data_IF_255235601306
#
_entry.id   IF_255235601306
#
_cell.length_a   1.000
_cell.length_b   1.000
_cell.length_c   1.000
_cell.angle_alpha   90.00
_cell.angle_beta   90.00
_cell.angle_gamma   90.00
#
_symmetry.space_group_name_H-M   'P 1'
#
loop_
_entity.id
_entity.type
_entity.pdbx_description
1 polymer ?
#
# COMPACT_ATOMS: atom_id res chain seq x y z
N UNK A 1 -57.03 4.36 -11.25
CA UNK A 1 -57.06 5.25 -11.70
C UNK A 1 -56.60 6.09 -10.53
N UNK A 2 -55.31 6.61 -10.33
CA UNK A 2 -54.65 6.91 -9.06
C UNK A 2 -54.46 8.62 -9.29
N UNK A 3 -54.81 9.40 -8.70
CA UNK A 3 -54.34 10.86 -9.12
C UNK A 3 -53.72 11.36 -7.97
N UNK A 4 -52.34 11.61 -8.61
CA UNK A 4 -51.25 11.76 -7.09
C UNK A 4 -51.29 13.82 -7.58
N UNK A 5 -51.75 13.64 -6.25
CA UNK A 5 -51.61 15.51 -5.56
C UNK A 5 -50.23 15.86 -5.74
N UNK A 6 -49.64 16.15 -6.82
CA UNK A 6 -48.59 16.87 -6.57
C UNK A 6 -47.91 18.32 -5.63
N UNK A 7 -47.48 17.37 -4.22
CA UNK A 7 -47.31 18.62 -3.36
C UNK A 7 -46.15 19.51 -3.94
N UNK A 8 -46.63 20.80 -4.44
CA UNK A 8 -45.67 21.81 -5.00
C UNK A 8 -44.59 22.25 -3.84
N UNK A 9 -43.67 21.78 -3.41
CA UNK A 9 -42.51 22.83 -2.65
C UNK A 9 -42.38 23.90 -3.09
N UNK A 10 -42.65 25.16 -2.14
CA UNK A 10 -42.74 26.39 -2.20
C UNK A 10 -40.69 26.08 -1.54
N UNK A 11 -40.16 27.10 -2.71
CA UNK A 11 -38.80 27.36 -2.66
C UNK A 11 -38.82 28.58 -1.26
N UNK A 12 -37.83 28.23 0.19
CA UNK A 12 -37.76 29.51 0.93
C UNK A 12 -36.38 30.09 0.13
N UNK A 13 -36.97 31.63 0.32
CA UNK A 13 -35.85 32.69 -0.70
C UNK A 13 -34.34 32.37 -0.14
N UNK A 14 -33.47 33.06 -1.12
CA UNK A 14 -32.44 33.63 -0.44
C UNK A 14 -32.26 34.31 0.31
N UNK A 15 -31.85 34.59 1.89
CA UNK A 15 -31.66 35.00 2.53
C UNK A 15 -30.05 34.71 2.68
N UNK A 16 -29.57 35.89 2.57
CA UNK A 16 -28.04 36.31 3.18
C UNK A 16 -27.96 36.05 4.70
N UNK A 17 -27.32 34.95 4.94
CA UNK A 17 -27.29 34.46 6.56
C UNK A 17 -25.53 34.27 6.51
N UNK A 18 -24.78 35.23 5.70
CA UNK A 18 -23.33 35.28 6.26
C UNK A 18 -23.44 35.40 8.29
N UNK A 19 -23.66 34.56 8.82
CA UNK A 19 -24.51 34.03 10.00
C UNK A 19 -22.65 32.99 10.85
N UNK A 20 -21.89 33.76 11.27
CA UNK A 20 -20.93 33.69 12.49
C UNK A 20 -20.20 32.50 12.65
N UNK A 21 -19.16 32.46 11.39
CA UNK A 21 -17.85 30.98 11.41
C UNK A 21 -17.77 30.47 12.97
N UNK A 22 -18.58 30.02 13.82
CA UNK A 22 -18.27 29.70 15.16
C UNK A 22 -17.06 28.72 15.28
N UNK A 23 -16.22 28.73 13.92
CA UNK A 23 -15.02 28.49 14.63
C UNK A 23 -14.26 29.29 13.92
N UNK A 24 -13.52 30.57 14.41
CA UNK A 24 -12.88 31.64 14.01
C UNK A 24 -11.46 31.09 13.75
N UNK A 25 -10.86 30.29 14.35
CA UNK A 25 -9.25 30.26 13.84
C UNK A 25 -9.17 28.42 13.86
N UNK A 26 -9.19 27.71 12.47
CA UNK A 26 -9.01 26.51 12.73
C UNK A 26 -7.59 26.03 13.58
N UNK A 27 -6.14 27.26 13.87
CA UNK A 27 -5.69 26.95 14.69
C UNK A 27 -5.50 26.61 16.03
N UNK A 28 -6.85 26.89 16.61
CA UNK A 28 -6.99 26.41 18.05
C UNK A 28 -7.51 25.06 18.08
N UNK A 29 -7.86 24.35 16.76
CA UNK A 29 -7.89 22.95 17.15
C UNK A 29 -7.23 22.29 16.81
N UNK A 30 -6.00 22.98 16.12
CA UNK A 30 -4.61 22.07 15.91
C UNK A 30 -4.03 21.62 16.97
N UNK A 31 -3.64 23.03 18.35
CA UNK A 31 -3.50 23.34 19.56
C UNK A 31 -4.21 21.92 20.58
N UNK A 32 -5.42 22.22 20.48
CA UNK A 32 -6.18 21.06 21.26
C UNK A 32 -5.65 19.94 20.64
N UNK A 33 -5.83 19.68 19.81
CA UNK A 33 -5.61 18.06 19.07
C UNK A 33 -4.01 18.00 19.54
N UNK A 34 -3.22 19.00 19.57
CA UNK A 34 -1.81 18.86 20.21
C UNK A 34 -1.85 18.42 21.98
N UNK A 35 -2.58 19.46 22.40
CA UNK A 35 -2.75 19.11 23.73
C UNK A 35 -3.40 17.74 24.27
N UNK A 36 -3.79 16.95 23.55
CA UNK A 36 -4.35 15.66 23.71
C UNK A 36 -3.69 14.88 23.25
N UNK A 37 -2.93 15.08 22.87
CA UNK A 37 -1.51 14.45 22.31
C UNK A 37 -1.81 13.24 20.54
N UNK A 38 -2.91 14.16 20.20
CA UNK A 38 -3.31 13.91 18.87
C UNK A 38 -4.17 12.52 19.04
N UNK A 39 -4.95 12.31 20.00
CA UNK A 39 -6.60 11.15 20.43
C UNK A 39 -7.28 10.83 19.22
N UNK A 40 -6.67 10.04 18.49
CA UNK A 40 -7.97 9.71 17.14
C UNK A 40 -9.35 9.50 17.47
N UNK A 41 -10.07 8.85 18.82
CA UNK A 41 -11.02 8.91 18.56
C UNK A 41 -11.42 10.02 19.10
N UNK A 42 -11.34 10.92 19.47
CA UNK A 42 -11.80 12.28 19.84
C UNK A 42 -11.58 13.37 18.71
N UNK A 43 -10.46 12.71 17.52
CA UNK A 43 -10.50 13.31 16.09
C UNK A 43 -12.22 12.62 15.09
N UNK A 44 -11.81 11.21 15.35
CA UNK A 44 -13.34 10.75 15.21
C UNK A 44 -14.86 11.19 15.41
N UNK A 45 -14.77 11.64 16.58
CA UNK A 45 -15.75 12.47 17.46
C UNK A 45 -15.91 13.73 16.86
N UNK A 46 -15.03 14.56 16.92
CA UNK A 46 -15.11 16.04 16.37
C UNK A 46 -15.58 15.95 14.67
N UNK A 47 -14.85 14.62 14.14
CA UNK A 47 -15.44 14.64 12.81
C UNK A 47 -17.28 14.74 12.32
N UNK A 48 -17.95 13.95 13.57
CA UNK A 48 -18.87 13.55 13.45
C UNK A 48 -20.03 14.19 13.87
N UNK A 49 -19.19 15.21 14.42
CA UNK A 49 -20.31 16.18 15.07
C UNK A 49 -20.91 17.79 13.92
N UNK A 50 -20.51 17.98 13.55
CA UNK A 50 -20.67 18.74 12.11
C UNK A 50 -20.22 18.65 10.56
N UNK A 51 -20.64 19.45 9.29
CA UNK A 51 -20.07 19.18 8.53
C UNK A 51 -18.81 20.11 8.19
N UNK A 52 -19.30 21.03 9.18
CA UNK A 52 -17.96 22.29 9.07
C UNK A 52 -16.74 21.36 9.97
N UNK A 53 -16.62 20.98 10.68
CA UNK A 53 -15.79 20.14 11.54
C UNK A 53 -14.87 18.78 10.93
N UNK A 54 -16.06 18.69 9.94
CA UNK A 54 -15.56 17.34 9.46
C UNK A 54 -14.49 17.82 7.79
N UNK A 55 -15.00 18.85 7.57
CA UNK A 55 -14.63 19.76 6.27
C UNK A 55 -13.12 20.00 6.79
N UNK A 56 -13.36 20.50 8.30
CA UNK A 56 -11.36 21.31 9.07
C UNK A 56 -10.98 19.56 8.81
N UNK A 57 -11.25 18.67 9.94
CA UNK A 57 -10.53 16.96 9.49
C UNK A 57 -10.19 16.39 8.53
N UNK A 58 -10.65 16.67 7.70
CA UNK A 58 -10.76 16.08 5.96
C UNK A 58 -9.57 16.79 5.65
N UNK A 59 -9.31 18.20 5.53
CA UNK A 59 -8.41 19.08 5.03
C UNK A 59 -7.61 19.58 5.68
N UNK A 60 -6.96 19.26 6.96
CA UNK A 60 -6.08 19.76 7.82
C UNK A 60 -5.96 18.79 8.72
N UNK A 61 -6.78 18.47 9.67
CA UNK A 61 -5.94 17.56 10.90
C UNK A 61 -5.89 15.95 10.82
N UNK A 62 -6.16 15.49 9.70
CA UNK A 62 -5.87 14.16 9.36
C UNK A 62 -4.20 14.16 8.73
N UNK A 63 -3.90 15.35 8.43
CA UNK A 63 -2.28 15.83 7.81
C UNK A 63 -1.69 15.69 8.97
N UNK A 64 -1.94 16.41 10.05
CA UNK A 64 -1.42 17.03 11.15
C UNK A 64 -1.16 15.42 12.11
N UNK A 65 -2.45 14.85 12.18
CA UNK A 65 -1.70 13.42 13.19
C UNK A 65 -1.00 12.72 12.13
N UNK A 66 -0.85 12.50 10.98
CA UNK A 66 -0.25 11.83 10.22
C UNK A 66 1.52 12.55 10.57
N UNK A 67 1.67 13.66 10.38
CA UNK A 67 3.04 13.84 10.89
C UNK A 67 3.62 14.21 11.75
N UNK A 68 2.64 13.91 13.08
CA UNK A 68 3.10 14.12 14.42
C UNK A 68 3.56 12.44 14.64
N UNK A 69 2.60 11.06 14.27
CA UNK A 69 2.79 10.26 14.40
C UNK A 69 3.85 9.26 14.13
N UNK A 70 4.08 10.01 12.53
CA UNK A 70 5.74 8.74 11.41
C UNK A 70 5.97 10.35 10.47
N UNK A 71 6.71 11.23 11.12
CA UNK A 71 7.30 12.45 10.56
C UNK A 71 8.03 12.51 9.54
N UNK A 72 9.28 11.17 9.82
CA UNK A 72 9.96 10.75 8.87
C UNK A 72 9.65 9.88 7.50
N UNK A 73 8.70 9.30 7.77
CA UNK A 73 7.49 8.43 6.45
C UNK A 73 6.77 9.58 6.14
N UNK A 74 6.05 10.38 6.59
CA UNK A 74 5.25 11.70 6.13
C UNK A 74 5.97 12.35 5.29
N UNK A 75 7.23 12.99 5.33
CA UNK A 75 7.75 13.83 5.06
C UNK A 75 8.58 13.38 3.74
N UNK A 76 8.92 11.81 3.52
CA UNK A 76 9.66 11.25 2.75
C UNK A 76 8.27 11.20 1.38
N UNK A 77 6.87 10.44 1.83
CA UNK A 77 6.08 10.06 1.26
C UNK A 77 5.64 11.40 0.28
N UNK A 78 5.70 12.73 0.87
CA UNK A 78 5.04 13.85 0.68
C UNK A 78 6.15 13.89 -0.45
N UNK A 79 7.44 14.30 -0.39
CA UNK A 79 8.99 14.29 -1.04
C UNK A 79 8.75 13.88 -2.58
N UNK A 80 8.08 12.39 -2.15
CA UNK A 80 8.20 11.29 -3.43
C UNK A 80 6.94 11.56 -4.17
N UNK A 81 5.93 12.17 -3.79
CA UNK A 81 4.46 12.13 -4.45
C UNK A 81 4.68 13.54 -5.42
N UNK A 82 4.02 12.83 -6.83
CA UNK A 82 3.59 13.99 -7.79
C UNK A 82 2.94 14.92 -7.42
N UNK A 83 2.92 16.12 -7.21
CA UNK A 83 2.60 17.68 -6.79
C UNK A 83 2.03 17.79 -5.14
N UNK A 84 3.22 16.42 -4.54
CA UNK A 84 3.18 16.74 -3.19
C UNK A 84 2.48 16.01 -2.21
N UNK A 85 1.48 15.47 -3.18
CA UNK A 85 -0.08 14.63 -2.54
C UNK A 85 0.60 13.15 -2.65
N UNK A 86 0.45 12.66 -1.36
CA UNK A 86 0.55 11.45 -0.82
C UNK A 86 -0.88 10.50 -1.90
N UNK A 87 -0.82 9.51 -2.06
CA UNK A 87 -1.55 8.11 -3.11
C UNK A 87 -3.07 8.32 -1.95
N UNK A 88 -3.72 8.18 -2.33
CA UNK A 88 -5.15 7.94 -1.87
C UNK A 88 -5.25 9.29 -0.69
N UNK A 89 -4.34 10.53 -1.00
CA UNK A 89 -4.82 11.42 0.36
C UNK A 89 -4.01 11.34 1.87
N UNK A 90 -3.98 12.17 2.52
CA UNK A 90 -4.31 12.15 4.38
C UNK A 90 -4.99 11.54 5.03
N UNK A 91 -6.13 11.36 4.73
CA UNK A 91 -7.19 10.53 5.11
C UNK A 91 -6.77 9.05 5.00
N UNK A 92 -6.48 8.55 3.93
CA UNK A 92 -6.12 7.15 3.51
C UNK A 92 -5.02 6.19 4.38
N UNK A 93 -3.90 7.71 4.28
CA UNK A 93 -2.91 7.61 4.85
C UNK A 93 -2.79 7.46 6.66
N UNK A 94 -3.95 8.21 7.17
CA UNK A 94 -4.53 7.92 9.08
C UNK A 94 -5.16 6.63 9.01
N UNK A 95 -6.26 6.27 8.10
CA UNK A 95 -6.97 4.98 7.99
C UNK A 95 -5.59 3.71 8.05
N UNK A 96 -4.34 4.01 7.19
CA UNK A 96 -3.40 2.94 6.95
C UNK A 96 -3.18 3.06 8.27
N UNK A 97 -2.55 4.25 8.67
CA UNK A 97 -1.77 4.18 10.44
C UNK A 97 -2.93 3.79 11.34
N UNK A 98 -3.84 3.83 11.68
CA UNK A 98 -4.53 3.60 12.93
C UNK A 98 -5.51 2.57 12.82
N UNK A 99 -5.81 1.81 11.28
CA UNK A 99 -7.33 0.86 11.52
C UNK A 99 -6.94 -0.11 10.53
N UNK A 100 -6.68 -1.76 11.27
CA UNK A 100 -6.71 -3.35 10.89
C UNK A 100 -7.72 -3.15 10.14
N UNK A 101 -8.22 -3.26 8.75
CA UNK A 101 -8.76 -3.91 7.90
C UNK A 101 -9.72 -4.90 8.38
N UNK A 102 -9.45 -5.82 9.53
CA UNK A 102 -9.62 -7.36 9.66
C UNK A 102 -9.66 -8.22 8.30
N UNK A 103 -10.38 -9.10 7.98
CA UNK A 103 -10.15 -10.14 7.15
C UNK A 103 -11.43 -11.13 6.70
N UNK A 104 -11.10 -11.20 5.73
CA UNK A 104 -12.50 -12.36 4.83
C UNK A 104 -11.33 -13.31 4.36
N UNK A 105 -11.96 -14.55 4.06
CA UNK A 105 -11.52 -15.39 2.68
C UNK A 105 -11.32 -15.08 1.84
N UNK A 106 -10.10 -15.00 0.74
CA UNK A 106 -9.92 -14.79 -0.59
C UNK A 106 -9.94 -15.91 -1.20
N UNK A 107 -9.68 -16.20 -2.31
CA UNK A 107 -9.60 -17.40 -3.37
C UNK A 107 -7.95 -17.59 -3.20
N UNK A 108 -6.87 -17.16 -2.52
CA UNK A 108 -5.82 -17.67 -1.93
C UNK A 108 -6.05 -17.95 -0.70
N UNK A 109 -6.27 -16.98 0.71
CA UNK A 109 -6.04 -17.44 1.66
C UNK A 109 -7.67 -18.11 2.45
N UNK A 110 -7.85 -18.75 3.05
CA UNK A 110 -9.21 -19.34 3.34
C UNK A 110 -8.83 -18.98 5.24
N UNK A 111 -9.78 -18.42 5.70
CA UNK A 111 -9.85 -18.30 7.22
C UNK A 111 -11.27 -19.17 7.51
N UNK A 112 -11.03 -19.52 8.80
CA UNK A 112 -12.09 -20.38 9.57
C UNK A 112 -13.30 -19.44 9.87
N UNK A 113 -12.67 -17.91 10.01
CA UNK A 113 -13.57 -16.94 10.54
C UNK A 113 -13.38 -15.61 10.60
N UNK A 114 -14.32 -15.06 9.12
CA UNK A 114 -13.74 -13.72 9.17
C UNK A 114 -13.40 -12.63 10.23
N UNK A 115 -12.13 -11.72 10.72
CA UNK A 115 -12.34 -10.64 11.66
C UNK A 115 -12.46 -9.03 10.92
N UNK A 116 -12.93 -8.93 11.99
CA UNK A 116 -13.63 -7.73 12.10
C UNK A 116 -12.34 -6.28 12.01
N UNK A 117 -12.62 -4.95 11.34
CA UNK A 117 -11.66 -4.12 11.40
C UNK A 117 -11.85 -3.36 12.64
N UNK A 118 -10.97 -3.01 12.88
CA UNK A 118 -10.86 -2.38 14.35
C UNK A 118 -9.46 -0.89 14.35
N UNK A 119 -9.80 -0.10 14.87
CA UNK A 119 -8.32 0.91 15.12
C UNK A 119 -7.37 0.32 16.08
N UNK A 120 -6.23 0.39 15.84
CA UNK A 120 -4.73 0.12 16.08
C UNK A 120 -4.07 0.81 17.13
N UNK A 121 -3.31 0.42 18.31
CA UNK A 121 -3.58 1.34 19.72
C UNK A 121 -2.16 1.93 18.97
N UNK A 122 -1.03 1.30 18.40
CA UNK A 122 -0.03 1.46 18.30
C UNK A 122 0.26 0.24 16.70
N UNK A 123 1.06 1.30 15.72
CA UNK A 123 1.60 0.83 14.47
C UNK A 123 3.18 1.46 13.91
N UNK A 124 3.77 0.30 14.08
CA UNK A 124 4.83 0.94 13.45
C UNK A 124 5.27 0.40 11.96
N UNK A 125 6.10 1.55 10.96
CA UNK A 125 6.22 1.07 10.07
C UNK A 125 7.41 1.45 9.77
N UNK A 126 7.92 -0.03 8.78
CA UNK A 126 9.80 -0.24 8.76
C UNK A 126 9.83 -0.29 6.77
N UNK A 127 11.25 0.55 6.39
CA UNK A 127 11.68 0.31 5.31
C UNK A 127 12.13 -1.00 5.59
N UNK A 128 12.82 -1.24 6.56
CA UNK A 128 13.63 -2.56 6.31
C UNK A 128 12.83 -4.04 6.36
N UNK A 129 11.41 -3.84 7.18
CA UNK A 129 10.72 -4.75 6.76
C UNK A 129 10.13 -4.94 5.47
N UNK A 130 9.69 -3.63 4.87
CA UNK A 130 9.26 -3.59 3.69
C UNK A 130 10.19 -4.23 2.38
N UNK A 131 11.13 -4.04 2.74
CA UNK A 131 12.59 -4.64 1.45
C UNK A 131 12.27 -6.18 1.29
N UNK A 132 11.99 -6.44 2.53
CA UNK A 132 11.95 -8.57 2.75
C UNK A 132 10.35 -9.07 1.37
N UNK A 133 9.93 -7.70 1.13
CA UNK A 133 8.51 -7.97 0.51
C UNK A 133 8.96 -7.57 -0.81
N UNK A 134 9.61 -7.10 -1.16
CA UNK A 134 9.99 -6.87 -2.41
C UNK A 134 10.47 -8.16 -3.17
N UNK A 135 9.97 -8.30 -4.37
CA UNK A 135 10.78 -9.38 -5.12
C UNK A 135 12.17 -9.30 -5.55
N UNK A 136 13.04 -9.49 -6.27
CA UNK A 136 14.67 -9.51 -6.98
C UNK A 136 14.44 -7.96 -7.53
N UNK A 137 13.24 -8.32 -8.52
CA UNK A 137 12.74 -7.59 -9.77
C UNK A 137 12.54 -5.97 -9.13
N UNK A 138 12.01 -5.33 -7.77
CA UNK A 138 11.64 -4.66 -7.46
C UNK A 138 11.76 -3.82 -6.07
N UNK A 139 13.74 -5.02 -6.12
CA UNK A 139 14.53 -4.28 -4.91
C UNK A 139 14.27 -2.94 -4.60
N UNK A 140 14.90 -2.24 -5.74
CA UNK A 140 14.84 -0.56 -6.12
C UNK A 140 13.63 0.16 -5.81
N UNK A 141 12.48 -0.20 -4.84
CA UNK A 141 11.32 0.14 -5.11
C UNK A 141 11.69 0.41 -3.32
N UNK A 142 10.82 1.81 -2.27
CA UNK A 142 10.71 1.61 -1.26
C UNK A 142 8.93 1.18 -0.87
N UNK A 143 8.54 0.63 0.33
CA UNK A 143 7.80 -0.01 0.84
C UNK A 143 7.73 0.36 1.95
N UNK A 144 7.09 0.75 3.02
CA UNK A 144 7.03 0.56 4.50
C UNK A 144 6.11 -0.51 4.72
N UNK A 145 6.02 -1.06 5.65
CA UNK A 145 5.58 -2.55 6.32
C UNK A 145 5.27 -2.17 7.69
N UNK A 146 3.92 -2.60 8.22
CA UNK A 146 4.06 -2.71 9.39
C UNK A 146 3.82 -3.93 10.01
N UNK A 147 3.88 -3.91 11.62
CA UNK A 147 4.10 -5.04 12.04
C UNK A 147 2.08 -5.71 11.75
N UNK A 148 2.43 -6.86 12.35
CA UNK A 148 1.14 -7.25 12.21
C UNK A 148 0.04 -7.12 13.24
N UNK A 149 -1.31 -7.04 13.06
CA UNK A 149 -1.96 -6.74 14.11
C UNK A 149 -2.29 -8.03 14.42
N UNK A 150 -2.19 -8.73 15.91
CA UNK A 150 -2.47 -10.46 15.94
C UNK A 150 -4.17 -10.57 15.61
N UNK A 151 -4.82 -11.78 15.38
CA UNK A 151 -5.48 -11.71 15.89
C UNK A 151 -6.09 -13.27 16.20
N UNK A 152 -6.66 -13.83 17.71
CA UNK A 152 -6.63 -15.21 18.09
C UNK A 152 -7.81 -16.07 17.36
N UNK A 153 -7.33 -17.12 16.47
CA UNK A 153 -8.35 -17.91 15.64
C UNK A 153 -8.38 -19.07 16.60
N UNK A 154 -8.12 -19.28 17.45
CA UNK A 154 -9.07 -20.06 18.79
C UNK A 154 -7.37 -21.52 19.04
N UNK A 155 -7.85 -22.53 20.06
CA UNK A 155 -6.53 -22.86 20.51
C UNK A 155 -6.23 -23.97 20.08
N UNK A 156 -6.72 -24.32 18.23
CA UNK A 156 -6.59 -25.24 17.48
C UNK A 156 -5.68 -24.43 16.05
N UNK A 157 -5.61 -22.99 15.95
CA UNK A 157 -5.69 -22.30 14.69
C UNK A 157 -4.29 -21.53 14.92
N UNK A 158 -3.26 -21.32 13.72
CA UNK A 158 -2.22 -20.65 13.94
C UNK A 158 -2.85 -19.21 14.56
N UNK A 159 -2.53 -18.14 14.84
CA UNK A 159 -2.46 -16.73 14.68
C UNK A 159 -2.76 -15.85 13.50
N UNK A 160 -3.95 -15.56 12.87
CA UNK A 160 -4.07 -14.73 12.07
C UNK A 160 -3.13 -13.28 12.43
N UNK A 161 -1.60 -13.17 11.54
CA UNK A 161 -1.76 -11.73 11.17
C UNK A 161 -2.07 -10.38 10.16
N UNK A 162 -2.57 -9.74 10.50
CA UNK A 162 -3.30 -8.75 9.92
C UNK A 162 -1.84 -7.56 9.82
N UNK A 163 -1.57 -7.37 8.55
CA UNK A 163 -0.46 -5.98 8.02
C UNK A 163 -0.70 -5.19 6.58
N UNK A 164 0.00 -3.58 6.84
CA UNK A 164 -0.06 -2.71 5.98
C UNK A 164 0.51 -2.22 5.75
N UNK A 165 0.70 -1.55 4.63
CA UNK A 165 1.86 -1.17 3.71
C UNK A 165 1.85 0.16 2.90
N UNK A 166 2.56 1.17 3.10
CA UNK A 166 2.77 1.99 1.33
C UNK A 166 3.63 1.94 1.06
N UNK A 167 3.76 2.44 -0.31
CA UNK A 167 5.10 2.27 -1.35
C UNK A 167 5.74 4.42 -1.15
N UNK A 168 6.30 4.00 -1.16
CA UNK A 168 7.32 5.65 -1.40
C UNK A 168 6.45 6.42 -2.56
N UNK A 169 6.89 5.45 -3.90
CA UNK A 169 6.53 6.13 -4.97
C UNK A 169 5.57 5.39 -6.00
N UNK A 170 4.82 4.90 -5.80
CA UNK A 170 4.08 3.12 -6.59
C UNK A 170 3.65 3.52 -7.90
N UNK A 171 3.14 4.49 -8.30
CA UNK A 171 3.23 5.43 -9.79
C UNK A 171 4.29 4.98 -10.48
N UNK A 172 5.67 5.67 -10.21
CA UNK A 172 6.67 5.37 -10.77
C UNK A 172 7.54 3.96 -9.97
N UNK A 173 7.25 3.08 -9.34
CA UNK A 173 8.06 1.98 -9.10
C UNK A 173 7.92 0.64 -9.77
N UNK A 174 9.07 0.21 -9.50
CA UNK A 174 9.30 -0.85 -10.55
C UNK A 174 8.14 -2.28 -10.56
N UNK A 175 7.48 -2.33 -8.95
CA UNK A 175 6.46 -2.78 -9.05
C UNK A 175 5.27 -2.98 -10.22
N UNK A 176 5.29 -1.61 -10.33
CA UNK A 176 3.22 -1.11 -11.00
C UNK A 176 4.56 -1.34 -12.26
N UNK A 177 5.05 -0.97 -12.78
CA UNK A 177 5.74 -1.27 -14.35
C UNK A 177 5.53 -2.55 -14.54
N UNK A 178 6.24 -3.98 -13.69
CA UNK A 178 6.09 -5.28 -13.72
C UNK A 178 4.97 -5.69 -13.85
N UNK A 179 3.93 -4.94 -12.53
CA UNK A 179 2.18 -5.62 -12.90
C UNK A 179 2.31 -5.45 -13.98
N UNK A 180 2.22 -3.59 -14.54
CA UNK A 180 1.46 -3.76 -15.93
C UNK A 180 2.13 -4.21 -16.95
N UNK A 181 3.36 -4.68 -17.11
CA UNK A 181 4.11 -5.17 -17.99
C UNK A 181 3.83 -6.71 -18.07
N UNK A 182 3.28 -7.03 -17.54
CA UNK A 182 2.81 -8.86 -17.50
C UNK A 182 1.35 -8.44 -17.42
N UNK A 183 0.66 -7.33 -17.69
CA UNK A 183 -0.82 -7.64 -18.22
C UNK A 183 -1.45 -8.17 -16.76
N UNK A 184 -1.15 -7.57 -15.75
CA UNK A 184 -1.42 -8.78 -14.11
C UNK A 184 -3.30 -8.05 -14.17
N UNK A 185 -3.97 -8.33 -13.98
CA UNK A 185 -5.51 -8.21 -13.98
C UNK A 185 -5.58 -7.63 -12.30
N UNK A 186 -6.31 -6.29 -11.97
CA UNK A 186 -6.52 -6.00 -10.56
C UNK A 186 -8.08 -6.94 -10.54
N UNK A 187 -7.80 -7.43 -9.22
CA UNK A 187 -8.59 -8.14 -8.60
C UNK A 187 -10.30 -7.90 -8.96
N UNK A 188 -10.90 -8.79 -9.33
CA UNK A 188 -12.66 -8.35 -8.81
C UNK A 188 -12.88 -8.15 -7.83
N UNK A 189 -14.09 -7.78 -7.63
CA UNK A 189 -14.68 -7.60 -5.83
C UNK A 189 -13.72 -7.13 -4.69
N UNK A 190 -12.36 -7.38 -5.14
CA UNK A 190 -11.54 -6.44 -4.19
C UNK A 190 -10.70 -4.82 -4.25
N UNK A 191 -10.77 -4.50 -3.18
CA UNK A 191 -10.88 -2.91 -2.66
C UNK A 191 -9.96 -2.69 -2.19
N UNK A 192 -8.98 -1.57 -2.00
CA UNK A 192 -8.47 -1.00 -1.15
C UNK A 192 -9.08 -0.88 0.58
N UNK A 193 -8.69 -1.26 1.36
CA UNK A 193 -9.64 -0.59 2.71
C UNK A 193 -9.36 0.71 3.16
N UNK A 194 -8.31 1.35 2.66
CA UNK A 194 -7.82 2.80 3.32
C UNK A 194 -8.29 3.67 2.11
N UNK A 195 -8.55 3.35 0.87
CA UNK A 195 -8.91 4.45 -0.15
C UNK A 195 -9.70 4.07 -1.20
N UNK A 196 -10.34 2.51 -0.96
CA UNK A 196 -11.61 2.36 -2.01
C UNK A 196 -10.49 2.31 -3.46
N UNK A 197 -9.67 2.37 -3.73
CA UNK A 197 -9.35 1.93 -5.24
C UNK A 197 -9.09 0.75 -5.42
N UNK A 198 -9.05 0.18 -6.46
CA UNK A 198 -8.69 -1.32 -7.09
C UNK A 198 -7.29 -1.92 -6.98
N UNK A 199 -7.23 -3.02 -6.71
CA UNK A 199 -5.79 -3.58 -6.26
C UNK A 199 -5.63 -4.70 -7.31
N UNK A 200 -4.42 -5.28 -6.98
CA UNK A 200 -3.19 -6.23 -8.00
C UNK A 200 -3.26 -7.41 -6.63
N UNK A 201 -3.53 -8.30 -7.03
CA UNK A 201 -2.99 -9.76 -5.94
C UNK A 201 -1.74 -9.83 -6.20
N UNK A 202 -0.94 -9.52 -5.14
CA UNK A 202 0.49 -10.07 -5.42
C UNK A 202 1.04 -11.63 -5.68
N UNK A 203 0.00 -12.03 -4.61
CA UNK A 203 0.14 -13.62 -4.69
C UNK A 203 -0.09 -14.22 -6.10
N UNK A 204 -1.12 -14.31 -6.67
CA UNK A 204 -1.47 -14.17 -8.05
C UNK A 204 -0.88 -13.53 -9.15
N UNK A 205 -0.14 -12.33 -9.05
CA UNK A 205 0.94 -12.00 -9.60
C UNK A 205 2.26 -13.09 -9.78
N UNK A 206 2.35 -13.60 -8.73
CA UNK A 206 3.58 -14.17 -8.66
C UNK A 206 4.75 -13.24 -8.17
N UNK A 207 4.74 -12.27 -7.69
CA UNK A 207 5.45 -11.14 -6.59
C UNK A 207 6.13 -11.37 -5.11
N UNK A 208 5.35 -12.79 -4.56
CA UNK A 208 5.87 -12.68 -3.17
C UNK A 208 7.10 -13.47 -2.95
N UNK A 209 7.59 -12.78 -2.35
CA UNK A 209 9.25 -13.10 -2.07
C UNK A 209 8.98 -14.24 -0.65
N UNK A 210 9.79 -15.51 -1.02
CA UNK A 210 10.10 -16.64 0.54
C UNK A 210 10.45 -15.39 1.78
N UNK A 211 11.17 -14.46 1.41
CA UNK A 211 11.37 -13.34 2.86
C UNK A 211 10.41 -12.41 2.84
N UNK A 212 9.01 -12.29 2.60
CA UNK A 212 7.97 -11.87 3.18
C UNK A 212 7.56 -12.84 4.57
N UNK A 213 7.29 -13.90 4.28
CA UNK A 213 6.64 -14.92 4.90
C UNK A 213 7.68 -14.78 6.57
N UNK A 214 9.25 -15.23 6.06
CA UNK A 214 10.46 -15.46 7.01
C UNK A 214 10.45 -13.72 8.06
N UNK A 215 10.07 -12.73 7.60
CA UNK A 215 9.84 -11.28 7.97
C UNK A 215 8.70 -11.27 9.09
N UNK A 216 7.93 -11.97 8.86
CA UNK A 216 6.65 -12.14 9.14
C UNK A 216 6.38 -13.41 10.50
N UNK A 217 7.47 -14.31 10.70
CA UNK A 217 6.72 -15.11 11.63
C UNK A 217 6.00 -15.94 10.94
N UNK A 218 5.75 -16.59 9.81
CA UNK A 218 5.04 -17.03 9.09
C UNK A 218 5.36 -18.12 8.45
N UNK A 219 4.84 -19.38 7.73
CA UNK A 219 5.18 -20.41 7.45
C UNK A 219 5.25 -20.21 5.45
N UNK A 220 5.68 -20.42 4.86
CA UNK A 220 6.06 -20.24 3.41
C UNK A 220 4.93 -20.76 2.65
N UNK A 221 4.16 -20.00 1.86
CA UNK A 221 3.18 -19.84 1.34
C UNK A 221 1.52 -18.84 2.23
N UNK A 222 1.99 -18.95 3.20
CA UNK A 222 1.25 -18.59 4.34
C UNK A 222 0.69 -17.47 5.14
N UNK A 223 0.78 -16.38 3.12
CA UNK A 223 0.57 -15.40 3.61
C UNK A 223 0.14 -14.89 2.43
N UNK A 224 -0.82 -13.50 1.95
CA UNK A 224 -0.87 -12.99 0.74
C UNK A 224 -0.76 -11.63 0.93
N UNK A 225 -0.70 -10.65 0.10
CA UNK A 225 -1.41 -9.47 0.42
C UNK A 225 -1.54 -8.80 -1.21
N UNK A 226 -1.95 -7.71 -0.84
CA UNK A 226 -2.70 -6.61 -2.62
C UNK A 226 -2.26 -5.08 -2.30
N UNK A 227 -2.09 -4.77 -3.54
CA UNK A 227 -1.64 -3.52 -3.46
C UNK A 227 -2.46 -3.03 -4.79
N UNK A 228 -3.25 -1.47 -3.67
CA UNK A 228 -3.64 -0.75 -4.79
C UNK A 228 -2.88 0.22 -5.68
N UNK A 229 -3.46 0.81 -6.95
CA UNK A 229 -3.14 1.58 -7.70
C UNK A 229 -2.90 2.74 -7.15
N UNK A 230 -3.02 3.81 -5.98
CA UNK A 230 -2.17 4.27 -5.36
C UNK A 230 -1.05 3.86 -4.51
N UNK A 231 -0.57 2.66 -4.19
CA UNK A 231 1.05 2.08 -3.38
C UNK A 231 0.49 1.91 -2.05
N UNK A 232 -0.83 1.39 -1.79
CA UNK A 232 -1.07 1.31 -0.78
C UNK A 232 -1.49 -0.39 -0.83
N UNK A 233 -0.90 -1.02 0.59
CA UNK A 233 -1.06 -2.64 0.69
C UNK A 233 -1.59 -2.97 2.23
N UNK A 234 -2.57 -3.40 1.69
CA UNK A 234 -3.18 -4.73 2.71
C UNK A 234 -2.35 -6.12 2.49
N UNK A 235 -2.61 -7.14 3.76
CA UNK A 235 -2.09 -8.19 3.54
C UNK A 235 -2.52 -8.90 5.09
N UNK A 236 -2.56 -10.37 5.05
CA UNK A 236 -2.84 -11.04 5.76
C UNK A 236 -1.42 -12.28 5.55
N UNK A 237 -1.69 -13.23 7.43
CA UNK A 237 -0.33 -14.38 7.39
C UNK A 237 -0.89 -15.04 8.42
N UNK A 238 -0.61 -16.45 7.78
CA UNK A 238 -0.79 -17.36 9.67
C UNK A 238 0.75 -16.96 10.02
N UNK A 239 0.82 -16.94 11.29
CA UNK A 239 1.74 -16.58 12.14
C UNK A 239 1.93 -17.92 13.15
N UNK A 240 3.14 -18.45 13.04
CA UNK A 240 3.90 -19.68 13.13
C UNK A 240 3.92 -19.38 14.69
N UNK A 241 3.15 -20.37 15.87
CA UNK A 241 3.43 -20.28 17.03
C UNK A 241 4.66 -20.22 18.13
N UNK A 242 5.20 -19.27 19.03
CA UNK A 242 6.57 -19.71 19.25
C UNK A 242 6.86 -21.07 19.63
N UNK A 243 6.04 -21.73 20.00
CA UNK A 243 6.25 -22.91 20.54
C UNK A 243 6.14 -24.09 19.40
N UNK A 244 6.72 -23.79 18.09
CA UNK A 244 6.78 -24.73 17.59
C UNK A 244 8.31 -25.65 17.01
N UNK A 245 8.72 -26.11 17.46
CA UNK A 245 9.93 -26.90 17.36
C UNK A 245 10.58 -26.76 15.97
N UNK A 246 11.15 -26.04 15.59
CA UNK A 246 11.99 -25.39 14.25
C UNK A 246 12.55 -26.26 13.43
N UNK A 247 12.20 -27.03 12.66
CA UNK A 247 12.54 -28.16 11.98
C UNK A 247 13.32 -27.20 10.67
N UNK A 248 15.13 -27.20 10.57
CA UNK A 248 16.29 -26.58 10.05
C UNK A 248 15.50 -26.39 8.70
N UNK A 249 15.35 -25.16 8.84
CA UNK A 249 15.22 -24.11 7.48
C UNK A 249 16.78 -24.38 6.91
N UNK A 250 17.09 -25.21 5.61
CA UNK A 250 17.89 -25.39 4.94
C UNK A 250 18.44 -23.98 4.71
N UNK A 251 19.61 -23.05 4.67
CA UNK A 251 19.75 -21.93 4.14
C UNK A 251 20.60 -22.28 2.87
N UNK A 252 19.25 -22.35 2.19
CA UNK A 252 19.38 -22.65 0.21
C UNK A 252 19.48 -20.79 -0.08
N UNK A 253 20.76 -20.20 -0.02
CA UNK A 253 20.42 -19.27 -0.77
C UNK A 253 20.68 -19.74 -2.45
N UNK A 254 19.24 -19.88 -2.99
CA UNK A 254 18.71 -20.53 -4.30
C UNK A 254 18.85 -18.25 -4.87
N UNK A 255 19.55 -18.76 -5.71
CA UNK A 255 19.58 -17.64 -6.52
C UNK A 255 18.36 -18.29 -7.89
N UNK A 256 17.14 -18.41 -7.63
CA UNK A 256 16.64 -19.28 -8.22
C UNK A 256 16.14 -17.68 -9.47
N UNK A 257 16.61 -18.74 -10.83
CA UNK A 257 17.00 -18.01 -12.27
C UNK A 257 15.62 -17.69 -13.06
N UNK A 258 14.71 -17.18 -12.90
CA UNK A 258 13.22 -17.02 -13.27
C UNK A 258 13.85 -16.14 -15.11
N UNK A 259 14.78 -16.91 -15.72
CA UNK A 259 14.28 -16.55 -17.10
C UNK A 259 12.95 -17.12 -17.37
N UNK A 260 12.68 -15.45 -17.83
CA UNK A 260 11.66 -15.26 -18.70
C UNK A 260 11.45 -15.17 -20.14
N UNK A 261 11.36 -16.54 -21.12
CA UNK A 261 11.59 -16.70 -21.65
C UNK A 261 11.76 -15.64 -23.03
N UNK A 262 12.87 -15.30 -23.48
CA UNK A 262 13.29 -14.46 -24.87
C UNK A 262 12.32 -14.77 -25.97
N UNK A 263 11.57 -13.53 -26.61
CA UNK A 263 10.52 -13.84 -27.68
C UNK A 263 11.44 -13.44 -28.96
N UNK A 264 12.46 -14.43 -29.69
CA UNK A 264 12.74 -14.30 -30.79
C UNK A 264 13.11 -12.88 -31.53
N UNK A 265 14.18 -12.59 -31.58
CA UNK A 265 14.97 -11.87 -32.45
C UNK A 265 15.91 -12.38 -33.55
N UNK A 266 15.00 -12.56 -35.21
CA UNK A 266 15.40 -12.94 -35.62
C UNK A 266 16.98 -12.22 -36.20
N UNK A 267 17.92 -13.41 -36.21
CA UNK A 267 19.14 -13.00 -37.31
C UNK A 267 18.66 -12.79 -38.09
N UNK A 268 19.04 -11.56 -38.39
CA UNK A 268 19.51 -11.19 -40.27
C UNK A 268 21.27 -11.44 -40.24
N UNK A 269 21.64 -12.57 -41.10
CA UNK A 269 22.74 -12.84 -41.87
C UNK A 269 23.45 -11.75 -42.94
N UNK A 270 24.74 -11.07 -42.79
CA UNK A 270 25.39 -10.79 -44.27
C UNK A 270 26.49 -11.32 -44.12
N UNK A 271 25.99 -12.49 -44.89
CA UNK A 271 27.64 -12.68 -46.02
C UNK A 271 27.63 -11.92 -46.75
N UNK A 272 29.26 -11.38 -47.05
CA UNK A 272 30.52 -11.45 -47.90
C UNK A 272 30.00 -10.94 -49.38
N UNK A 273 30.89 -9.96 -49.98
CA UNK A 273 31.56 -9.87 -50.56
C UNK A 273 32.16 -8.67 -50.95
N UNK A 274 33.82 -9.00 -51.44
CA UNK A 274 34.47 -7.95 -52.31
C UNK A 274 35.46 -7.10 -51.99
N UNK A 275 36.95 -6.65 -51.08
CA UNK A 275 37.73 -6.60 -52.74
C UNK A 275 39.27 -6.60 -51.42
N UNK A 276 39.63 -7.47 -52.62
CA UNK A 276 41.31 -7.87 -52.33
C UNK A 276 42.24 -6.50 -53.12
N UNK A 277 43.02 -6.02 -52.39
CA UNK A 277 44.07 -5.42 -52.65
C UNK A 277 45.63 -4.85 -51.96
N UNK A 278 46.53 -5.50 -51.40
CA UNK A 278 47.97 -5.10 -51.45
C UNK A 278 47.96 -3.56 -50.86
N UNK A 279 49.04 -3.56 -50.09
CA UNK A 279 49.89 -2.01 -49.91
C UNK A 279 50.84 -2.94 -48.66
N UNK A 280 52.62 -3.38 -49.04
CA UNK A 280 53.27 -3.26 -48.06
C UNK A 280 54.02 -2.26 -47.32
N UNK A 281 54.18 -3.19 -46.13
CA UNK A 281 55.27 -2.68 -45.42
C UNK A 281 56.70 -2.90 -45.64
N UNK A 282 57.77 -1.31 -45.67
CA UNK A 282 58.58 -1.60 -45.17
C UNK A 282 59.69 -0.37 -44.69
N UNK A 283 60.58 -0.37 -43.72
CA UNK A 283 60.69 0.91 -43.12
C UNK A 283 62.01 1.39 -43.44
N UNK A 284 62.38 2.70 -43.01
CA UNK A 284 63.66 3.37 -42.93
C UNK A 284 63.86 4.45 -42.64
N UNK A 285 64.82 5.03 -41.37
CA UNK A 285 64.67 6.44 -40.97
C UNK A 285 65.56 6.81 -41.93
N UNK A 286 65.56 8.39 -41.70
CA UNK A 286 66.47 9.94 -41.57
C UNK A 286 65.81 10.37 -40.25
#
# INVERSE_FOLDING_TARGET
>A
MSANQRMRRIRPSQGSDSGDSGILNEQVLVLLFKSIEWDIQTLCLVASVNRKLQAIVTRLLWREVCVYRAPRMAATLTKSAPNGRIGGGWHSMAKLMFFCCGCESTRHFRVSRSSAGHFVKATRFSKTSGRSFLSRQCRSDVLYVSDPCEHPMGNREDDLGIYRGIFEGFIRSRTRAYLIGRQVELEEGVRCPYCGARMWSMTAARLIPKSAARRLGSRDGGLEYFVCVNGHLHGTCWLVPLSSDEDKVDDDDDDEDDSAGDVGAQTVDYDDLTAVTDGRVIPNGA
#
